data_IF_818733650310
#
_entry.id   IF_818733650310
#
_cell.length_a   1.000
_cell.length_b   1.000
_cell.length_c   1.000
_cell.angle_alpha   90.00
_cell.angle_beta   90.00
_cell.angle_gamma   90.00
#
_symmetry.space_group_name_H-M   'P 1'
#
loop_
_entity.id
_entity.type
_entity.pdbx_description
1 polymer ?
#
# COMPACT_ATOMS: atom_id res chain seq x y z
N UNK A 1 -52.52 29.32 -31.92
CA UNK A 1 -52.97 29.29 -30.71
C UNK A 1 -51.07 28.67 -30.43
N UNK A 2 -50.38 29.43 -29.58
CA UNK A 2 -49.30 29.65 -29.71
C UNK A 2 -48.64 29.23 -28.06
N UNK A 3 -49.32 28.89 -27.28
CA UNK A 3 -48.86 28.26 -26.01
C UNK A 3 -48.62 27.00 -25.57
N UNK A 4 -48.05 26.13 -26.19
CA UNK A 4 -47.39 24.85 -25.95
C UNK A 4 -46.06 24.83 -26.12
N UNK A 5 -45.26 25.40 -26.23
CA UNK A 5 -43.68 25.31 -26.18
C UNK A 5 -42.81 25.93 -25.42
N UNK A 6 -43.70 26.21 -24.28
CA UNK A 6 -42.75 26.46 -22.92
C UNK A 6 -43.55 26.12 -21.77
N UNK A 7 -42.46 25.14 -21.33
CA UNK A 7 -42.84 24.05 -19.82
C UNK A 7 -42.02 23.19 -19.61
N UNK A 8 -41.19 22.95 -20.37
CA UNK A 8 -40.17 21.26 -20.39
C UNK A 8 -38.55 21.70 -20.60
N UNK A 9 -38.00 22.64 -20.09
CA UNK A 9 -36.83 23.16 -20.40
C UNK A 9 -36.14 22.84 -19.03
N UNK A 10 -36.70 22.43 -17.94
CA UNK A 10 -35.77 22.11 -16.83
C UNK A 10 -36.17 20.55 -16.38
N UNK A 11 -35.45 19.25 -17.01
CA UNK A 11 -34.86 18.54 -16.30
C UNK A 11 -33.39 18.34 -16.58
N UNK A 12 -33.01 18.94 -15.60
CA UNK A 12 -31.23 18.75 -15.68
C UNK A 12 -31.00 17.86 -14.67
N UNK A 13 -30.86 16.75 -15.25
CA UNK A 13 -30.89 15.59 -14.36
C UNK A 13 -28.73 15.26 -14.93
N UNK A 14 -28.35 15.72 -14.06
CA UNK A 14 -27.07 15.81 -13.99
C UNK A 14 -26.77 14.29 -13.81
N UNK A 15 -26.81 13.02 -14.28
CA UNK A 15 -26.19 11.54 -14.23
C UNK A 15 -24.70 12.32 -13.65
N UNK A 16 -24.14 12.53 -12.16
CA UNK A 16 -23.02 12.77 -12.13
C UNK A 16 -21.99 11.10 -12.90
N UNK A 17 -21.24 10.60 -13.50
CA UNK A 17 -20.71 10.33 -14.21
C UNK A 17 -19.65 10.12 -12.73
N UNK A 18 -19.71 9.45 -11.50
CA UNK A 18 -18.75 8.92 -10.57
C UNK A 18 -17.98 8.13 -11.11
N UNK A 19 -16.78 8.65 -11.94
CA UNK A 19 -15.39 8.03 -12.59
C UNK A 19 -14.36 8.33 -11.46
N UNK A 20 -14.77 6.87 -9.96
CA UNK A 20 -13.86 7.07 -9.26
C UNK A 20 -12.88 7.05 -9.88
N UNK A 21 -11.66 8.23 -10.14
CA UNK A 21 -10.44 8.51 -10.45
C UNK A 21 -9.52 7.48 -9.24
N UNK A 22 -9.05 6.35 -10.11
CA UNK A 22 -8.11 5.67 -9.30
C UNK A 22 -7.22 7.05 -9.50
N UNK A 23 -6.61 7.85 -8.54
CA UNK A 23 -5.23 8.69 -8.36
C UNK A 23 -4.46 7.47 -8.18
N UNK A 24 -3.61 6.87 -9.45
CA UNK A 24 -2.86 5.93 -9.95
C UNK A 24 -1.58 7.01 -8.96
N UNK A 25 -1.42 6.24 -7.72
CA UNK A 25 0.00 6.72 -7.17
C UNK A 25 1.22 6.81 -7.96
N UNK A 26 1.61 8.00 -8.68
CA UNK A 26 2.65 8.18 -9.18
C UNK A 26 3.76 7.66 -8.57
N UNK A 27 4.17 6.22 -8.62
CA UNK A 27 5.13 6.30 -8.26
C UNK A 27 6.44 6.59 -9.51
N UNK A 28 7.32 6.32 -9.07
CA UNK A 28 8.66 7.14 -10.15
C UNK A 28 9.37 5.43 -10.26
N UNK A 29 8.58 4.62 -10.42
CA UNK A 29 9.19 3.32 -10.64
C UNK A 29 7.72 2.16 -10.96
N UNK A 30 7.81 1.03 -11.26
CA UNK A 30 6.69 0.21 -11.95
C UNK A 30 6.61 -0.61 -10.12
N UNK A 31 5.20 -0.54 -9.85
CA UNK A 31 4.51 -1.33 -8.89
C UNK A 31 3.46 -2.61 -9.30
N UNK A 32 3.46 -3.37 -9.14
CA UNK A 32 2.65 -4.05 -9.03
C UNK A 32 1.74 -4.71 -7.75
N UNK A 33 0.07 -4.70 -7.35
CA UNK A 33 -0.26 -4.77 -6.57
C UNK A 33 -0.70 -6.58 -6.33
N UNK A 34 -0.52 -6.48 -4.94
CA UNK A 34 -0.63 -8.28 -4.36
C UNK A 34 -1.41 -8.56 -3.26
N UNK A 35 -2.11 -9.70 -3.59
CA UNK A 35 -2.98 -9.87 -2.29
C UNK A 35 -2.06 -9.93 -0.83
N UNK A 36 -1.07 -10.73 -1.19
CA UNK A 36 0.12 -10.97 -0.18
C UNK A 36 1.70 -10.84 -0.35
N UNK A 37 2.38 -10.74 0.42
CA UNK A 37 3.43 -10.30 0.38
C UNK A 37 4.47 -11.93 0.75
N UNK A 38 5.60 -11.99 0.44
CA UNK A 38 6.32 -13.37 0.72
C UNK A 38 6.72 -12.98 2.63
N UNK A 39 5.98 -14.65 2.89
CA UNK A 39 6.05 -14.42 4.90
C UNK A 39 7.38 -15.42 4.92
N UNK A 40 7.87 -15.81 4.34
CA UNK A 40 9.63 -16.09 4.52
C UNK A 40 10.35 -16.10 3.73
N UNK A 41 11.92 -16.36 3.86
CA UNK A 41 13.23 -16.15 3.31
C UNK A 41 12.62 -17.02 1.62
N UNK A 42 12.37 -17.84 1.77
CA UNK A 42 12.27 -19.12 0.74
C UNK A 42 10.75 -18.13 -0.63
N UNK A 43 9.94 -18.13 -0.28
CA UNK A 43 9.19 -17.34 -0.79
C UNK A 43 9.55 -15.86 -1.35
N UNK A 44 10.29 -15.05 -0.80
CA UNK A 44 10.51 -13.70 -0.79
C UNK A 44 11.93 -14.15 -2.17
N UNK A 45 13.05 -15.04 -1.77
CA UNK A 45 13.38 -15.08 -2.58
C UNK A 45 12.99 -15.75 -4.16
N UNK A 46 12.10 -16.65 -4.38
CA UNK A 46 11.42 -17.11 -5.03
C UNK A 46 10.66 -15.72 -6.18
N UNK A 47 10.07 -14.67 -5.53
CA UNK A 47 9.26 -13.73 -5.66
C UNK A 47 10.38 -12.91 -6.32
N UNK A 48 11.44 -12.48 -5.86
CA UNK A 48 12.46 -11.85 -6.30
C UNK A 48 13.31 -12.44 -7.56
N UNK A 49 13.49 -13.32 -7.60
CA UNK A 49 13.86 -14.43 -8.91
C UNK A 49 12.97 -14.19 -10.03
N UNK A 50 11.58 -14.11 -9.56
CA UNK A 50 10.44 -14.34 -10.51
C UNK A 50 10.51 -12.88 -11.17
N UNK A 51 10.32 -11.37 -10.32
CA UNK A 51 10.56 -10.18 -10.88
C UNK A 51 11.65 -9.77 -11.92
N UNK A 52 12.66 -10.43 -10.91
CA UNK A 52 13.93 -10.04 -12.49
C UNK A 52 14.53 -8.72 -12.19
N UNK A 53 14.40 -8.38 -11.15
CA UNK A 53 14.80 -7.30 -10.59
C UNK A 53 16.17 -6.25 -10.83
N UNK A 54 16.37 -5.69 -11.74
CA UNK A 54 18.13 -5.06 -11.87
C UNK A 54 18.27 -4.05 -10.55
N UNK A 55 17.70 -4.11 -10.00
CA UNK A 55 17.85 -3.51 -8.36
C UNK A 55 17.68 -4.24 -7.90
N UNK A 56 16.79 -3.85 -6.65
CA UNK A 56 16.62 -5.30 -5.33
C UNK A 56 14.91 -4.83 -5.68
N UNK A 57 14.43 -6.26 -5.21
CA UNK A 57 13.15 -6.58 -5.16
C UNK A 57 12.71 -6.11 -3.82
N UNK A 58 11.44 -5.54 -3.82
CA UNK A 58 10.56 -5.38 -2.19
C UNK A 58 9.02 -5.51 -2.43
N UNK A 59 8.62 -5.86 -1.33
CA UNK A 59 7.32 -6.38 -0.89
C UNK A 59 6.68 -5.49 0.47
N UNK A 60 5.73 -4.42 0.09
CA UNK A 60 5.59 -3.68 1.43
C UNK A 60 3.87 -3.13 1.30
N UNK A 61 3.49 -2.12 2.20
CA UNK A 61 2.18 -1.65 2.16
C UNK A 61 2.71 -0.46 1.36
N UNK A 62 1.80 -0.13 0.44
CA UNK A 62 1.30 1.34 -0.21
C UNK A 62 1.43 2.32 0.83
N UNK A 63 1.49 3.66 -0.04
CA UNK A 63 1.77 4.89 0.87
C UNK A 63 -0.07 5.12 2.06
N UNK A 64 -0.96 4.45 0.87
CA UNK A 64 -2.21 4.92 1.75
C UNK A 64 -2.70 3.63 2.29
N UNK A 65 -1.96 2.57 2.55
CA UNK A 65 -2.53 1.61 3.27
C UNK A 65 -3.66 1.17 2.58
N UNK A 66 -3.90 0.96 1.34
CA UNK A 66 -4.95 0.19 0.74
C UNK A 66 -4.46 -1.23 -0.24
N UNK A 67 -3.11 -1.07 -0.33
CA UNK A 67 -3.06 -2.44 -0.78
C UNK A 67 -1.11 -2.74 -0.51
N UNK A 68 -1.08 -4.16 -0.47
CA UNK A 68 0.54 -4.39 -0.53
C UNK A 68 0.84 -4.63 -2.13
N UNK A 69 2.15 -3.82 -2.42
CA UNK A 69 2.31 -3.75 -3.90
C UNK A 69 4.10 -4.37 -3.36
N UNK A 70 4.76 -4.95 -4.67
CA UNK A 70 5.90 -5.57 -5.22
C UNK A 70 6.45 -4.63 -5.82
N UNK A 71 7.66 -4.52 -5.86
CA UNK A 71 8.26 -3.55 -6.97
C UNK A 71 9.52 -3.83 -6.74
N UNK A 72 10.72 -3.09 -8.14
CA UNK A 72 11.99 -2.65 -7.95
C UNK A 72 12.66 -1.47 -7.28
N UNK A 73 13.13 -1.87 -6.30
CA UNK A 73 13.63 -0.17 -6.24
C UNK A 73 15.34 -0.33 -6.36
N UNK A 74 15.44 0.98 -6.95
CA UNK A 74 17.21 1.62 -6.80
C UNK A 74 17.91 2.16 -5.43
N UNK A 75 17.01 2.05 -4.73
CA UNK A 75 17.15 3.06 -3.21
C UNK A 75 18.08 1.62 -2.57
N UNK A 76 19.35 2.54 -2.08
CA UNK A 76 20.38 1.44 -1.15
C UNK A 76 19.39 0.94 -0.18
N UNK A 77 19.98 -0.19 0.37
CA UNK A 77 19.64 -1.07 1.50
C UNK A 77 19.67 0.20 2.38
N UNK A 78 18.46 0.25 3.59
CA UNK A 78 18.15 0.39 4.63
C UNK A 78 17.94 -0.28 5.60
N UNK A 79 18.92 0.54 6.88
CA UNK A 79 18.68 -0.42 8.32
C UNK A 79 17.07 -0.26 8.92
N UNK A 80 16.35 -1.00 9.16
CA UNK A 80 14.98 0.21 10.06
C UNK A 80 15.40 -0.32 11.51
N UNK A 81 15.40 0.35 12.57
CA UNK A 81 15.46 0.14 13.81
C UNK A 81 14.49 -0.23 14.69
N UNK A 82 13.62 -1.28 15.62
CA UNK A 82 13.20 -1.59 16.59
C UNK A 82 12.12 -0.56 16.75
N UNK A 83 10.99 -1.52 16.49
CA UNK A 83 9.67 -0.51 16.66
C UNK A 83 9.06 0.08 15.61
N UNK A 84 9.55 -0.31 14.27
CA UNK A 84 9.24 0.60 13.06
C UNK A 84 9.46 -1.33 12.04
N UNK A 85 8.08 -0.90 11.20
CA UNK A 85 7.89 -1.14 9.64
C UNK A 85 8.13 0.22 8.79
N UNK A 86 9.22 -1.39 7.84
CA UNK A 86 8.54 -0.46 6.27
C UNK A 86 7.74 -0.23 5.31
N UNK A 87 7.49 0.69 5.29
CA UNK A 87 6.55 1.18 3.91
C UNK A 87 6.73 2.25 3.03
N UNK A 88 5.69 2.12 2.15
CA UNK A 88 6.27 3.52 0.54
C UNK A 88 5.99 4.70 1.21
N UNK A 89 6.26 5.84 0.71
CA UNK A 89 5.94 6.90 0.96
C UNK A 89 6.91 7.89 -0.33
N UNK A 90 5.47 8.85 -0.39
CA UNK A 90 6.02 9.85 -1.56
C UNK A 90 5.87 9.11 -2.82
N UNK A 91 6.66 9.24 -3.81
CA UNK A 91 6.45 8.60 -5.16
C UNK A 91 7.69 7.29 -5.10
N UNK A 92 8.42 6.91 -4.03
CA UNK A 92 8.62 5.91 -3.99
C UNK A 92 10.35 5.90 -3.34
N UNK A 93 10.12 6.34 -2.11
CA UNK A 93 10.85 6.25 -0.51
C UNK A 93 10.40 5.39 0.23
N UNK A 94 11.42 4.91 0.76
CA UNK A 94 11.21 3.64 1.59
C UNK A 94 11.01 4.93 3.16
N UNK A 95 10.23 4.67 3.79
CA UNK A 95 9.72 5.49 5.58
C UNK A 95 9.80 4.15 6.37
N UNK A 96 9.47 4.96 7.84
CA UNK A 96 9.83 4.22 9.15
C UNK A 96 8.15 4.58 9.58
N UNK A 97 7.84 3.44 9.57
CA UNK A 97 6.67 2.98 10.43
C UNK A 97 6.30 3.00 12.27
N UNK A 98 6.31 3.64 12.78
CA UNK A 98 6.77 3.48 14.54
C UNK A 98 4.77 2.46 14.90
N UNK A 99 5.31 1.48 14.93
CA UNK A 99 4.42 0.37 15.11
C UNK A 99 3.85 -0.29 16.22
N UNK A 100 4.98 0.80 17.51
CA UNK A 100 4.47 0.48 18.96
C UNK A 100 3.10 0.81 19.56
N UNK A 101 2.48 0.87 18.95
CA UNK A 101 0.54 0.69 18.71
C UNK A 101 0.05 -0.75 18.55
N UNK A 102 0.96 -1.76 18.06
CA UNK A 102 0.93 -3.08 17.45
C UNK A 102 0.19 -3.74 18.83
N UNK A 103 -0.55 -4.48 18.63
CA UNK A 103 -0.97 -5.38 20.19
C UNK A 103 0.29 -6.59 19.99
N UNK A 104 0.87 -6.57 18.94
CA UNK A 104 2.04 -8.06 18.74
C UNK A 104 2.69 -7.61 17.34
N UNK A 105 4.16 -8.37 17.01
CA UNK A 105 4.69 -8.48 15.96
C UNK A 105 5.20 -7.23 15.17
N UNK A 106 5.29 -6.17 16.06
CA UNK A 106 6.15 -4.89 15.75
C UNK A 106 7.39 -5.70 16.04
N UNK A 107 8.74 -5.05 15.12
CA UNK A 107 9.82 -5.36 15.03
C UNK A 107 10.86 -5.09 16.53
N UNK A 108 11.74 -6.03 16.92
CA UNK A 108 11.72 -5.89 18.48
C UNK A 108 13.31 -5.53 18.29
N UNK A 109 13.81 -6.06 16.94
CA UNK A 109 15.51 -5.91 16.71
C UNK A 109 15.67 -5.43 15.01
N UNK A 110 17.02 -4.26 14.81
CA UNK A 110 16.77 -3.93 13.31
C UNK A 110 16.61 -4.82 12.54
N UNK A 111 16.68 -4.58 11.29
CA UNK A 111 16.52 -5.06 10.28
C UNK A 111 16.57 -5.09 8.75
N UNK A 112 16.95 -5.58 7.93
CA UNK A 112 17.48 -4.74 6.40
C UNK A 112 16.09 -5.00 5.71
N UNK A 113 15.39 -3.74 5.31
CA UNK A 113 14.31 -3.47 4.22
C UNK A 113 13.44 -4.99 3.57
N UNK A 114 15.12 -5.49 2.79
CA UNK A 114 14.65 -6.75 2.01
C UNK A 114 14.85 -8.17 3.02
N UNK A 115 14.19 -7.73 4.75
CA UNK A 115 14.10 -8.61 5.85
C UNK A 115 12.68 -8.20 6.42
N UNK A 116 12.08 -7.79 5.38
CA UNK A 116 10.40 -7.20 6.06
C UNK A 116 9.91 -8.62 6.43
N UNK A 117 10.06 -9.66 5.33
CA UNK A 117 9.34 -11.02 5.61
C UNK A 117 9.80 -11.68 7.04
N UNK A 118 10.31 -11.20 7.88
CA UNK A 118 10.33 -11.97 8.78
C UNK A 118 9.63 -11.11 10.36
N UNK A 119 8.57 -9.75 9.61
CA UNK A 119 7.55 -9.30 10.35
C UNK A 119 6.03 -9.20 9.74
N UNK A 120 5.77 -10.40 9.54
CA UNK A 120 4.04 -10.21 8.64
C UNK A 120 3.14 -9.62 9.34
N UNK A 121 3.13 -8.89 10.38
CA UNK A 121 2.22 -8.21 11.18
C UNK A 121 2.73 -6.72 10.51
N UNK A 122 4.08 -6.05 9.92
CA UNK A 122 4.32 -5.00 8.97
C UNK A 122 3.81 -5.39 7.31
N UNK A 123 3.59 -6.82 7.07
CA UNK A 123 2.61 -6.81 5.93
C UNK A 123 1.38 -7.21 5.51
N UNK A 124 0.50 -6.92 7.19
CA UNK A 124 -0.67 -7.52 7.04
C UNK A 124 -1.63 -5.90 7.58
N UNK A 125 -2.46 -5.72 6.48
CA UNK A 125 -2.90 -5.00 6.39
C UNK A 125 -5.07 -5.30 5.68
N UNK A 126 -5.37 -3.52 6.59
CA UNK A 126 -6.86 -3.65 6.36
C UNK A 126 -6.33 -2.45 5.66
N UNK A 127 -7.35 -3.09 4.18
CA UNK A 127 -7.02 -2.17 2.81
C UNK A 127 -8.28 -1.23 2.91
N UNK A 128 -9.74 -1.82 3.74
CA UNK A 128 -10.78 -0.77 3.99
C UNK A 128 -10.19 0.36 5.26
N UNK A 129 -9.79 0.02 6.00
CA UNK A 129 -9.52 0.70 7.09
C UNK A 129 -8.38 1.98 7.10
N UNK A 130 -7.55 1.43 6.15
CA UNK A 130 -5.97 1.62 5.98
C UNK A 130 -5.39 2.13 6.99
N UNK A 131 -5.01 0.72 7.58
CA UNK A 131 -4.71 0.51 9.07
C UNK A 131 -4.00 -0.74 9.10
N UNK A 132 -3.26 -1.21 9.65
CA UNK A 132 -2.43 -2.17 10.05
C UNK A 132 -3.06 -3.25 11.05
N UNK A 133 -2.85 -4.53 10.57
CA UNK A 133 -4.48 -5.33 11.31
C UNK A 133 -3.89 -5.72 12.75
N UNK A 134 -2.55 -5.57 13.04
CA UNK A 134 -1.88 -5.80 14.44
C UNK A 134 -2.09 -4.20 15.32
N UNK A 135 -2.96 -3.17 14.87
CA UNK A 135 -2.59 -2.00 15.61
C UNK A 135 -4.26 -2.10 16.45
N UNK A 136 -3.96 -1.54 17.46
CA UNK A 136 -5.09 -1.90 18.62
C UNK A 136 -6.89 -0.96 18.05
N UNK A 137 -6.22 0.40 17.57
CA UNK A 137 -7.11 1.31 16.73
C UNK A 137 -7.64 0.68 15.35
N UNK A 138 -7.44 -0.10 14.63
CA UNK A 138 -7.73 -1.23 13.44
C UNK A 138 -8.58 -1.56 13.65
N UNK A 139 -9.75 -1.62 14.05
CA UNK A 139 -11.70 -1.67 13.97
C UNK A 139 -12.28 -1.79 13.23
N UNK A 140 -13.37 -2.35 12.77
CA UNK A 140 -14.01 -2.39 12.09
C UNK A 140 -15.36 -1.67 13.22
N UNK A 141 -15.89 -0.47 12.44
CA UNK A 141 -16.26 0.57 12.79
C UNK A 141 -17.91 -0.11 12.99
#
# INVERSE_FOLDING_TARGET
MWYVLVLFTIIHQISAIATGSEISMEYRFKVFPVNECPGNKTEFERASEKMNCSGRYLCAPNRDLTNLIEFCTDRRRSLYSAGNCVRLQGTGDLNHYNCSMFSTGCPNEPYSDDEIYKFPACLNINGVLQCYVSEKTCLER
#
